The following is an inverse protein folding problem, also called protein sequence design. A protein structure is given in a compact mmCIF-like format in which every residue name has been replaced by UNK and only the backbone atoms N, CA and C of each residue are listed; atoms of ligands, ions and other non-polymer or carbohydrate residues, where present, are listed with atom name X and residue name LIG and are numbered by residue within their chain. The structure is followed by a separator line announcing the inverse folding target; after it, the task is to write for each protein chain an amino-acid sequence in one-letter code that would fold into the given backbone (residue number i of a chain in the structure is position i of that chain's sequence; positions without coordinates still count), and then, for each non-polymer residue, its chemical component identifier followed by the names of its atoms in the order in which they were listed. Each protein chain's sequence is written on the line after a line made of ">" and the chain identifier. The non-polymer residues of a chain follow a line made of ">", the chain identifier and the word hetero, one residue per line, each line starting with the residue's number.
data_IF_580252763941
#
_entry.id   IF_580252763941
#
_cell.length_a   1.000
_cell.length_b   1.000
_cell.length_c   1.000
_cell.angle_alpha   90.00
_cell.angle_beta   90.00
_cell.angle_gamma   90.00
#
_symmetry.space_group_name_H-M   'P 1'
#
loop_
_entity.id
_entity.type
_entity.pdbx_description
1 polymer ?
#
# COMPACT_ATOMS: atom_id res chain seq x y z
N UNK A 1 -13.03 29.04 -3.87
CA UNK A 1 -14.04 28.37 -4.00
C UNK A 1 -15.14 28.35 -3.05
N UNK A 2 -16.07 28.38 -2.68
CA UNK A 2 -16.77 27.97 -0.94
C UNK A 2 -16.86 26.88 -1.34
N UNK A 3 -16.94 25.60 -0.20
CA UNK A 3 -17.13 24.76 0.03
C UNK A 3 -18.98 24.02 -0.16
N UNK A 4 -19.12 22.94 -1.35
CA UNK A 4 -20.24 22.50 -1.59
C UNK A 4 -20.54 21.34 -0.66
N UNK A 5 -21.14 21.02 0.54
CA UNK A 5 -21.33 19.74 0.73
C UNK A 5 -22.18 18.54 0.27
N UNK A 6 -23.60 19.58 -0.80
CA UNK A 6 -24.02 18.68 -1.52
C UNK A 6 -22.83 18.26 -3.34
N UNK A 7 -22.51 19.17 -3.41
CA UNK A 7 -21.47 18.72 -4.64
C UNK A 7 -20.39 17.59 -3.96
N UNK A 8 -19.93 17.70 -2.62
CA UNK A 8 -18.97 16.98 -2.76
C UNK A 8 -19.42 15.87 -2.48
N UNK A 9 -20.52 15.07 -1.47
CA UNK A 9 -21.37 14.16 -1.50
C UNK A 9 -21.53 13.84 -2.67
N UNK A 10 -22.00 14.56 -3.81
CA UNK A 10 -22.23 14.04 -5.44
C UNK A 10 -21.42 13.81 -6.33
N UNK A 11 -20.37 13.76 -5.96
CA UNK A 11 -18.99 13.17 -6.48
C UNK A 11 -18.57 11.89 -5.86
N UNK A 12 -19.28 11.38 -4.58
CA UNK A 12 -18.67 10.48 -4.26
C UNK A 12 -18.95 8.92 -4.97
N UNK A 13 -18.53 8.00 -5.22
CA UNK A 13 -18.64 7.13 -6.36
C UNK A 13 -19.69 6.43 -5.72
N UNK A 14 -19.78 5.99 -4.44
CA UNK A 14 -21.17 5.04 -3.51
C UNK A 14 -22.00 6.08 -3.99
N UNK A 15 -22.62 7.67 -4.20
CA UNK A 15 -24.00 7.74 -3.99
C UNK A 15 -24.03 7.99 -5.32
N UNK A 16 -23.70 7.97 -6.87
CA UNK A 16 -24.01 8.61 -8.26
C UNK A 16 -25.18 8.03 -8.27
N UNK A 17 -25.71 8.91 -9.13
CA UNK A 17 -27.45 8.83 -9.19
C UNK A 17 -28.42 8.82 -8.25
N UNK A 18 -27.79 9.16 -7.04
CA UNK A 18 -28.56 9.38 -5.87
C UNK A 18 -29.37 10.56 -6.60
N UNK A 19 -30.62 10.45 -6.08
CA UNK A 19 -31.82 11.83 -5.97
C UNK A 19 -30.54 13.06 -5.28
N UNK A 20 -30.83 14.55 -5.66
CA UNK A 20 -30.35 15.40 -5.04
C UNK A 20 -31.75 15.36 -3.76
N UNK A 21 -32.70 15.24 -3.22
CA UNK A 21 -33.28 15.34 -2.10
C UNK A 21 -32.43 14.44 -1.05
N UNK A 22 -32.05 12.91 -1.45
CA UNK A 22 -31.65 12.43 -0.98
C UNK A 22 -30.16 12.50 -0.13
N UNK A 23 -29.59 13.15 -1.61
CA UNK A 23 -28.60 14.04 -0.45
C UNK A 23 -28.16 14.44 0.06
N UNK A 24 -29.70 15.65 -0.20
CA UNK A 24 -29.59 16.69 0.77
C UNK A 24 -29.91 16.42 1.81
N UNK A 25 -30.68 15.24 2.57
CA UNK A 25 -30.47 15.03 3.88
C UNK A 25 -29.35 14.01 4.73
N UNK A 26 -28.15 13.99 3.39
CA UNK A 26 -27.21 13.17 4.01
C UNK A 26 -26.83 13.98 4.29
N UNK A 27 -26.38 15.50 3.82
CA UNK A 27 -25.48 16.00 3.76
C UNK A 27 -25.96 16.82 4.99
N UNK A 28 -27.28 16.85 6.01
CA UNK A 28 -27.40 17.39 7.39
C UNK A 28 -26.58 16.23 8.73
N UNK A 29 -26.93 14.94 7.90
CA UNK A 29 -25.89 13.63 9.01
C UNK A 29 -24.65 13.47 8.82
N UNK A 30 -24.57 14.12 7.90
CA UNK A 30 -22.60 14.03 7.61
C UNK A 30 -21.66 15.31 8.45
N UNK A 31 -20.69 14.37 8.90
CA UNK A 31 -19.41 15.54 9.15
C UNK A 31 -18.42 15.52 8.79
N UNK A 32 -17.85 17.30 8.13
CA UNK A 32 -16.77 16.87 7.31
C UNK A 32 -15.74 16.87 8.17
N UNK A 33 -14.74 16.66 8.19
CA UNK A 33 -13.30 16.50 9.18
C UNK A 33 -11.99 16.89 7.83
N UNK A 34 -11.13 17.80 8.47
CA UNK A 34 -9.25 17.85 7.98
C UNK A 34 -8.61 17.27 8.92
N UNK A 35 -7.85 16.57 8.10
CA UNK A 35 -6.80 15.28 8.57
C UNK A 35 -5.41 15.89 7.83
N UNK A 36 -4.19 16.23 8.50
CA UNK A 36 -2.98 16.90 8.03
C UNK A 36 -2.45 15.38 8.11
N UNK A 37 -1.57 16.00 6.69
CA UNK A 37 -0.95 14.67 6.12
C UNK A 37 0.20 14.19 7.55
N UNK A 38 0.22 12.69 7.40
CA UNK A 38 0.58 11.27 8.78
C UNK A 38 -0.75 11.33 9.74
N UNK A 39 -1.80 12.32 10.15
CA UNK A 39 -2.42 11.87 10.58
C UNK A 39 -3.38 10.66 10.35
N UNK A 40 -4.01 9.92 11.69
CA UNK A 40 -4.77 8.53 11.63
C UNK A 40 -5.96 9.07 11.03
N UNK A 41 -6.64 8.70 10.34
CA UNK A 41 -8.49 8.69 10.22
C UNK A 41 -8.79 7.53 10.73
N UNK A 42 -8.42 5.80 10.70
CA UNK A 42 -8.98 5.19 11.26
C UNK A 42 -7.60 4.43 11.79
N UNK A 43 -7.86 3.79 13.17
CA UNK A 43 -7.26 2.97 13.91
C UNK A 43 -7.75 1.88 13.79
N UNK A 44 -6.89 0.82 13.51
CA UNK A 44 -7.09 -0.67 13.37
C UNK A 44 -7.99 -1.10 14.55
N UNK A 45 -8.49 -2.00 14.69
CA UNK A 45 -9.13 -2.57 15.90
C UNK A 45 -10.25 -2.05 16.77
N UNK A 46 -10.44 -0.20 16.39
CA UNK A 46 -11.44 0.45 16.98
C UNK A 46 -12.54 -0.11 16.25
N UNK A 47 -14.13 0.26 17.13
CA UNK A 47 -15.14 0.36 17.06
C UNK A 47 -15.58 0.77 15.07
N UNK A 48 -16.14 0.10 14.39
CA UNK A 48 -16.24 0.56 13.09
C UNK A 48 -17.34 1.13 12.70
N UNK A 49 -17.98 2.05 13.45
CA UNK A 49 -19.01 2.57 13.12
C UNK A 49 -19.44 3.56 12.42
N UNK A 50 -18.63 4.42 11.48
CA UNK A 50 -18.83 5.49 10.95
C UNK A 50 -18.27 4.78 9.05
N UNK A 51 -18.64 5.32 8.45
CA UNK A 51 -18.28 5.47 6.92
C UNK A 51 -17.39 6.46 6.64
N UNK A 52 -16.45 6.57 5.67
CA UNK A 52 -15.36 7.40 5.67
C UNK A 52 -15.59 7.82 4.23
N UNK A 53 -15.53 8.68 3.21
CA UNK A 53 -15.18 9.32 1.95
C UNK A 53 -14.32 10.54 1.86
N UNK A 54 -13.73 9.93 1.15
CA UNK A 54 -12.69 10.93 0.56
C UNK A 54 -12.59 12.26 -0.16
N UNK A 55 -12.78 13.07 0.18
CA UNK A 55 -13.24 14.78 -0.33
C UNK A 55 -12.42 15.21 -1.34
N UNK A 56 -10.92 15.36 -0.60
CA UNK A 56 -9.51 15.92 -1.23
C UNK A 56 -8.71 15.45 -0.18
N UNK A 57 -7.26 15.37 -1.34
CA UNK A 57 -6.33 15.05 -0.79
C UNK A 57 -6.01 13.01 -1.19
N UNK A 58 -5.44 13.02 -0.17
CA UNK A 58 -4.95 11.22 -0.51
C UNK A 58 -4.63 10.59 1.08
N UNK A 59 -5.70 9.19 1.01
CA UNK A 59 -5.22 8.43 1.86
C UNK A 59 -4.48 6.87 2.07
N UNK A 60 -4.20 6.32 2.75
CA UNK A 60 -3.22 4.78 2.82
C UNK A 60 -4.22 4.35 4.07
N UNK A 61 -4.01 2.78 3.35
CA UNK A 61 -4.88 1.77 3.94
C UNK A 61 -3.52 1.33 4.51
N UNK A 62 -3.28 0.73 5.80
CA UNK A 62 -1.88 0.51 6.21
C UNK A 62 -1.99 -1.04 7.05
N UNK A 63 -1.56 -1.79 7.56
CA UNK A 63 -1.60 -2.97 8.56
C UNK A 63 -0.20 -2.99 9.12
N UNK A 64 -0.23 -3.29 10.11
CA UNK A 64 0.51 -4.08 10.59
C UNK A 64 1.16 -5.08 10.17
N UNK A 65 2.84 -5.12 9.92
CA UNK A 65 3.77 -6.33 9.55
C UNK A 65 3.93 -7.24 10.88
N UNK A 66 4.62 -8.89 11.18
CA UNK A 66 5.09 -9.31 11.96
C UNK A 66 5.81 -8.53 12.80
N UNK A 67 6.69 -7.90 11.93
CA UNK A 67 8.44 -7.29 12.70
C UNK A 67 7.83 -5.82 13.27
N UNK A 68 6.45 -5.52 13.63
CA UNK A 68 5.88 -4.47 13.54
C UNK A 68 5.89 -3.31 12.82
N UNK A 69 6.25 -3.15 11.75
CA UNK A 69 6.48 -2.10 10.75
C UNK A 69 4.60 -2.18 9.79
N UNK A 70 4.66 -0.51 9.66
CA UNK A 70 3.46 -0.36 9.07
C UNK A 70 3.99 -0.66 7.55
N UNK A 71 2.45 -1.53 6.90
CA UNK A 71 2.84 -2.03 4.91
C UNK A 71 1.52 -1.38 4.80
N UNK A 72 1.88 -0.56 3.80
CA UNK A 72 0.28 -0.36 3.05
C UNK A 72 -0.12 -1.28 2.21
N UNK A 73 -1.21 -1.16 1.78
CA UNK A 73 -2.57 -2.80 1.45
C UNK A 73 -2.65 -1.65 0.15
N UNK A 74 -3.10 -0.10 0.02
CA UNK A 74 -3.96 1.05 -0.94
C UNK A 74 -4.02 1.68 -0.47
N UNK A 75 -3.96 2.94 -2.11
CA UNK A 75 -4.38 3.98 -1.51
C UNK A 75 -5.86 4.37 -2.04
N UNK A 76 -6.57 5.52 -1.08
CA UNK A 76 -7.66 5.78 -1.31
C UNK A 76 -7.61 7.59 -2.19
N UNK A 77 -8.35 7.74 -3.23
CA UNK A 77 -8.44 8.64 -4.06
C UNK A 77 -9.53 9.42 -3.35
N UNK A 78 -9.72 10.87 -4.02
CA UNK A 78 -11.03 11.55 -4.07
C UNK A 78 -11.92 10.77 -4.34
N UNK A 79 -13.23 10.87 -3.74
CA UNK A 79 -14.67 10.42 -4.55
C UNK A 79 -14.42 8.82 -4.08
N UNK A 80 -14.07 8.38 -3.62
CA UNK A 80 -13.75 6.90 -3.09
C UNK A 80 -13.93 7.00 -1.11
N UNK A 81 -14.18 5.93 -0.77
CA UNK A 81 -14.69 5.27 0.50
C UNK A 81 -14.35 4.22 1.28
N UNK A 82 -14.08 4.26 2.49
CA UNK A 82 -14.12 3.13 3.14
C UNK A 82 -14.37 3.34 4.41
N UNK A 83 -14.09 1.94 5.05
CA UNK A 83 -14.41 1.73 6.61
C UNK A 83 -15.91 0.82 6.07
N UNK A 84 -16.35 0.41 5.07
CA UNK A 84 -17.87 -0.17 4.97
C UNK A 84 -18.15 -1.79 5.30
N UNK A 85 -17.01 -2.04 5.70
CA UNK A 85 -16.83 -3.50 6.27
C UNK A 85 -17.50 -3.79 7.15
N UNK A 86 -16.63 -2.81 8.57
CA UNK A 86 -16.90 -2.71 9.76
C UNK A 86 -18.55 -2.48 10.06
N UNK A 87 -18.82 -1.74 8.92
CA UNK A 87 -20.71 -1.30 9.09
C UNK A 87 -21.42 -2.22 8.76
N UNK A 88 -21.00 -3.08 7.77
CA UNK A 88 -22.03 -3.89 7.11
C UNK A 88 -21.90 -4.90 8.23
N UNK A 89 -20.63 -6.03 8.85
CA UNK A 89 -20.65 -6.65 9.90
C UNK A 89 -20.56 -6.30 11.30
N UNK A 90 -19.98 -5.50 11.35
CA UNK A 90 -20.19 -4.66 12.90
C UNK A 90 -19.62 -5.23 13.47
N UNK A 91 -18.14 -5.88 12.81
CA UNK A 91 -16.98 -6.40 13.06
C UNK A 91 -15.97 -5.19 13.67
N UNK A 92 -14.95 -5.22 14.52
CA UNK A 92 -13.71 -3.94 14.41
C UNK A 92 -13.24 -3.64 12.95
N UNK A 93 -12.71 -2.45 13.04
CA UNK A 93 -11.62 -1.78 11.83
C UNK A 93 -10.81 -2.57 11.72
N UNK A 94 -10.58 -3.30 10.42
CA UNK A 94 -9.81 -4.43 9.74
C UNK A 94 -7.89 -4.00 9.81
N UNK A 95 -8.27 -2.04 9.87
CA UNK A 95 -7.32 -1.85 8.76
C UNK A 95 -6.92 -0.25 9.13
N UNK A 96 -6.00 0.29 9.52
CA UNK A 96 -5.52 1.36 9.98
C UNK A 96 -5.43 2.29 8.72
N UNK A 97 -5.86 4.04 8.65
CA UNK A 97 -5.86 4.69 7.26
C UNK A 97 -5.20 5.73 7.96
N UNK A 98 -3.99 6.08 7.17
CA UNK A 98 -3.50 7.44 7.58
C UNK A 98 -3.53 8.28 6.13
N UNK A 99 -3.45 9.63 6.47
CA UNK A 99 -3.75 10.64 5.01
C UNK A 99 -2.13 10.57 5.05
N UNK A 100 -2.14 10.98 3.15
CA UNK A 100 -0.81 10.84 2.94
C UNK A 100 0.03 12.44 2.50
N UNK A 101 -1.31 13.18 2.48
CA UNK A 101 -1.65 14.57 2.31
C UNK A 101 -2.48 14.95 2.99
N UNK A 102 -2.59 16.62 2.94
CA UNK A 102 -4.18 17.59 3.57
C UNK A 102 -4.59 16.76 3.52
N UNK A 103 -5.47 16.19 4.08
CA UNK A 103 -7.47 15.15 3.04
C UNK A 103 -8.29 15.76 4.15
N UNK A 104 -9.43 16.38 3.02
CA UNK A 104 -10.70 16.65 4.08
C UNK A 104 -11.17 15.45 4.00
N UNK A 105 -12.39 14.83 4.24
CA UNK A 105 -13.31 13.50 5.02
C UNK A 105 -14.61 13.76 5.08
N UNK A 106 -15.67 13.57 4.77
CA UNK A 106 -16.96 13.64 5.14
C UNK A 106 -16.96 12.02 5.60
N UNK A 107 -17.53 12.28 6.88
CA UNK A 107 -18.17 10.86 8.04
C UNK A 107 -19.29 10.99 8.30
N UNK A 108 -19.83 9.28 7.67
CA UNK A 108 -21.45 9.22 7.65
C UNK A 108 -21.57 8.41 9.08
N UNK A 109 -22.36 8.51 10.04
CA UNK A 109 -22.86 7.61 11.05
C UNK A 109 -23.41 6.04 10.66
N UNK A 110 -22.68 4.96 10.66
CA UNK A 110 -23.02 3.84 10.48
C UNK A 110 -24.13 3.44 10.37
N UNK A 111 -24.94 4.01 11.35
CA UNK A 111 -26.55 3.36 11.04
C UNK A 111 -26.88 3.93 9.96
N UNK A 112 -26.77 5.41 9.65
CA UNK A 112 -27.55 5.97 8.67
C UNK A 112 -26.71 5.23 7.01
N UNK A 113 -25.44 5.01 6.88
CA UNK A 113 -24.83 4.43 6.06
C UNK A 113 -25.66 2.86 6.03
N UNK A 114 -25.62 1.95 6.62
CA UNK A 114 -26.49 0.85 6.61
C UNK A 114 -27.64 0.97 6.70
N UNK A 115 -28.35 1.91 6.44
CA UNK A 115 -29.59 2.45 6.12
C UNK A 115 -29.71 2.36 4.74
N UNK A 116 -28.89 3.16 4.08
CA UNK A 116 -28.83 3.03 2.60
C UNK A 116 -28.37 2.03 1.98
N UNK A 117 -27.44 1.10 2.59
CA UNK A 117 -26.78 0.07 2.00
C UNK A 117 -28.04 -0.73 2.00
N UNK A 118 -29.28 -0.48 2.77
CA UNK A 118 -30.82 -1.71 2.87
C UNK A 118 -31.72 -0.73 2.27
N UNK A 119 -31.83 0.36 1.62
CA UNK A 119 -33.02 0.57 1.58
C UNK A 119 -32.22 1.78 -0.25
N UNK A 120 -31.84 1.42 -0.32
CA UNK A 120 -31.16 2.18 -1.98
C UNK A 120 -30.48 0.73 -2.60
N UNK A 121 -30.71 0.42 -3.68
CA UNK A 121 -30.43 -0.54 -4.53
C UNK A 121 -29.55 -0.17 -5.07
N UNK A 122 -29.01 0.82 -5.88
CA UNK A 122 -28.08 0.87 -6.29
C UNK A 122 -26.83 1.29 -5.07
N UNK A 123 -26.82 2.00 -3.87
CA UNK A 123 -26.13 1.85 -2.91
C UNK A 123 -25.21 0.12 -2.74
N UNK A 124 -26.47 -0.02 -2.51
CA UNK A 124 -25.88 -1.69 -2.09
C UNK A 124 -25.08 -2.73 -3.44
N UNK A 125 -25.58 -2.10 -4.29
CA UNK A 125 -25.12 -3.09 -5.79
C UNK A 125 -23.40 -2.53 -6.22
N UNK A 126 -23.19 -1.28 -5.65
CA UNK A 126 -21.75 -0.87 -5.92
C UNK A 126 -21.18 -1.41 -4.81
N UNK A 127 -21.59 -1.40 -3.72
CA UNK A 127 -20.56 -2.12 -2.50
C UNK A 127 -20.43 -3.41 -2.55
N UNK A 128 -21.57 -4.05 -3.18
CA UNK A 128 -21.49 -5.56 -3.60
C UNK A 128 -20.36 -5.65 -4.46
N UNK A 129 -20.55 -4.91 -5.68
CA UNK A 129 -19.54 -5.26 -6.90
C UNK A 129 -18.17 -4.59 -6.06
N UNK A 130 -18.10 -3.84 -5.28
CA UNK A 130 -16.49 -3.38 -4.71
C UNK A 130 -15.68 -4.39 -3.99
N UNK A 131 -17.24 -4.74 -2.92
CA UNK A 131 -16.25 -6.43 -2.14
C UNK A 131 -15.78 -7.28 -3.22
N UNK A 132 -16.92 -7.54 -3.95
CA UNK A 132 -16.14 -8.91 -5.50
C UNK A 132 -14.58 -8.56 -5.84
N UNK A 133 -14.55 -6.85 -5.94
CA UNK A 133 -13.81 -6.74 -6.69
C UNK A 133 -12.02 -6.69 -5.40
N UNK A 134 -12.22 -6.90 -4.11
CA UNK A 134 -11.78 -6.41 -2.94
C UNK A 134 -11.33 -8.07 -2.63
N UNK A 135 -12.47 -9.05 -2.81
CA UNK A 135 -11.89 -10.46 -2.82
C UNK A 135 -11.03 -10.89 -3.88
N UNK A 136 -11.33 -10.45 -5.28
CA UNK A 136 -10.69 -11.01 -6.62
C UNK A 136 -9.16 -10.50 -6.55
N UNK A 137 -8.83 -9.45 -6.10
CA UNK A 137 -7.57 -8.51 -6.00
C UNK A 137 -6.90 -9.10 -4.72
N UNK A 138 -7.62 -9.59 -3.47
CA UNK A 138 -7.00 -10.68 -2.56
C UNK A 138 -6.33 -12.00 -3.00
N UNK A 139 -6.96 -12.24 -3.61
CA UNK A 139 -6.81 -13.73 -4.15
C UNK A 139 -5.72 -13.69 -5.28
N UNK A 140 -5.55 -12.11 -6.02
CA UNK A 140 -4.90 -12.16 -7.13
C UNK A 140 -3.10 -12.11 -6.17
N UNK A 141 -3.29 -11.23 -5.71
CA UNK A 141 -1.87 -10.84 -4.64
C UNK A 141 -1.48 -12.29 -3.57
N UNK A 142 -2.47 -12.86 -3.46
CA UNK A 142 -2.06 -14.45 -2.56
C UNK A 142 -1.22 -15.20 -3.49
N UNK A 143 -1.93 -15.56 -5.23
CA UNK A 143 -1.26 -16.00 -5.76
C UNK A 143 0.48 -15.20 -6.68
N UNK A 144 0.59 -14.33 -6.01
CA UNK A 144 1.42 -12.99 -6.76
C UNK A 144 2.42 -13.47 -5.51
N UNK A 145 2.27 -13.33 -4.06
CA UNK A 145 3.14 -13.29 -2.94
C UNK A 145 3.90 -14.86 -2.65
N UNK A 146 2.70 -15.91 -3.41
CA UNK A 146 3.51 -17.05 -3.58
C UNK A 146 4.69 -17.54 -4.15
N UNK A 147 5.41 -16.68 -5.01
CA UNK A 147 6.67 -16.35 -5.73
C UNK A 147 7.70 -16.09 -5.16
N UNK A 148 8.57 -17.21 -5.21
CA UNK A 148 9.62 -16.98 -4.38
C UNK A 148 10.74 -15.46 -4.65
N UNK A 149 10.94 -14.73 -5.41
CA UNK A 149 11.47 -14.05 -6.11
C UNK A 149 11.07 -12.24 -5.81
N UNK A 150 11.33 -11.08 -5.22
CA UNK A 150 10.92 -10.09 -4.97
C UNK A 150 11.05 -9.82 -6.61
N UNK A 151 12.00 -9.56 -7.57
CA UNK A 151 11.98 -9.09 -8.95
C UNK A 151 10.66 -9.71 -9.87
N UNK A 152 10.45 -11.15 -9.43
CA UNK A 152 9.18 -11.85 -10.78
C UNK A 152 8.08 -11.19 -9.58
N UNK A 153 8.05 -10.81 -8.14
CA UNK A 153 6.75 -10.38 -8.35
C UNK A 153 6.12 -9.09 -8.14
N UNK A 154 7.27 -7.94 -8.90
CA UNK A 154 7.50 -6.66 -9.58
C UNK A 154 6.65 -6.90 -10.71
N UNK A 155 7.34 -7.99 -11.75
CA UNK A 155 6.80 -8.20 -13.24
C UNK A 155 5.90 -8.76 -13.60
N UNK A 156 5.30 -9.27 -12.17
CA UNK A 156 3.97 -9.75 -12.34
C UNK A 156 3.24 -9.14 -12.09
N UNK A 157 3.45 -7.63 -11.45
CA UNK A 157 2.31 -6.59 -11.87
C UNK A 157 1.96 -6.23 -12.91
N UNK A 158 3.56 -5.95 -13.45
CA UNK A 158 3.63 -5.11 -14.45
C UNK A 158 2.86 -5.86 -15.82
N UNK A 159 2.89 -7.12 -15.53
CA UNK A 159 2.26 -7.81 -16.83
C UNK A 159 1.33 -8.11 -16.71
N UNK A 160 0.21 -8.19 -15.44
CA UNK A 160 -0.99 -8.05 -15.25
C UNK A 160 -1.59 -6.95 -15.56
N UNK A 161 -0.72 -5.52 -15.37
CA UNK A 161 -1.53 -4.13 -16.16
C UNK A 161 -1.36 -4.21 -17.68
N UNK A 162 -0.39 -5.45 -18.27
CA UNK A 162 -0.23 -5.00 -19.56
C UNK A 162 -1.74 -5.52 -20.64
N UNK A 163 -1.86 -4.12 -21.71
CA UNK A 163 -2.78 -4.39 -22.68
C UNK A 163 -2.31 -4.84 -23.95
N UNK A 164 -3.10 -5.56 -25.00
CA UNK A 164 -2.70 -5.00 -26.25
C UNK A 164 -3.43 -4.36 -26.79
N UNK A 165 -2.38 -3.04 -27.24
CA UNK A 165 -2.98 -1.57 -27.40
C UNK A 165 -3.67 -1.94 -29.04
N UNK A 166 -3.10 -2.34 -30.08
CA UNK A 166 -3.37 -2.87 -31.33
C UNK A 166 -3.60 -3.67 -32.21
N UNK A 167 -4.24 -3.82 -33.10
CA UNK A 167 -4.44 -4.93 -34.05
C UNK A 167 -2.65 -5.17 -34.83
N UNK A 168 -2.00 -4.47 -34.58
CA UNK A 168 -0.56 -5.00 -34.61
C UNK A 168 0.61 -5.35 -33.84
N UNK A 169 -0.57 -5.84 -32.42
CA UNK A 169 0.02 -6.33 -31.10
C UNK A 169 1.44 -5.37 -30.19
N UNK A 170 1.64 -4.26 -30.24
CA UNK A 170 1.59 -3.38 -29.78
C UNK A 170 1.40 -3.78 -28.45
N UNK A 171 1.87 -3.85 -27.29
CA UNK A 171 1.76 -3.87 -25.93
C UNK A 171 1.77 -3.08 -25.18
N UNK A 172 1.05 -2.42 -24.15
CA UNK A 172 1.70 -0.77 -23.40
C UNK A 172 0.76 -1.52 -22.28
N UNK A 173 0.97 -0.51 -21.22
CA UNK A 173 0.43 -0.11 -19.63
C UNK A 173 0.31 1.01 -19.62
N UNK A 174 -1.15 1.68 -20.09
CA UNK A 174 -1.32 3.33 -19.73
C UNK A 174 -1.52 3.91 -18.59
N UNK A 175 -2.39 3.11 -17.54
CA UNK A 175 -2.16 3.89 -16.53
C UNK A 175 -1.47 2.70 -15.64
N UNK A 176 0.00 2.95 -15.56
CA UNK A 176 1.12 2.74 -14.96
C UNK A 176 0.92 3.48 -13.35
N UNK A 177 0.82 2.14 -13.06
CA UNK A 177 0.58 2.38 -11.22
C UNK A 177 1.68 3.29 -10.67
N UNK A 178 1.95 4.05 -9.97
CA UNK A 178 3.03 4.83 -9.16
C UNK A 178 3.95 3.24 -8.57
N UNK A 179 5.34 3.78 -8.95
CA UNK A 179 6.31 2.68 -8.26
C UNK A 179 6.17 2.12 -6.12
N UNK A 180 5.35 3.31 -5.86
CA UNK A 180 4.90 2.64 -4.66
C UNK A 180 3.63 2.35 -4.57
N UNK A 181 2.81 2.10 -5.80
CA UNK A 181 1.67 0.90 -5.50
C UNK A 181 1.87 -0.22 -6.34
N UNK A 182 2.74 -0.07 -7.15
CA UNK A 182 3.76 -1.11 -7.34
C UNK A 182 4.45 -2.29 -6.12
N UNK A 183 5.00 -1.00 -5.40
CA UNK A 183 5.77 -1.75 -4.16
C UNK A 183 4.66 -2.50 -3.29
N UNK A 184 3.67 -1.68 -3.28
CA UNK A 184 2.59 -2.11 -2.14
C UNK A 184 2.17 -3.74 -2.77
N UNK A 185 1.82 -3.69 -4.07
CA UNK A 185 0.77 -5.39 -4.65
C UNK A 185 2.34 -5.96 -4.40
N UNK A 186 3.23 -5.67 -4.68
CA UNK A 186 4.57 -7.00 -4.88
C UNK A 186 5.20 -7.25 -3.52
N UNK A 187 4.22 -6.38 -2.77
CA UNK A 187 5.12 -6.16 -0.94
C UNK A 187 6.62 -7.01 -1.03
N UNK A 188 7.16 -5.42 -1.54
CA UNK A 188 8.61 -5.26 -1.27
C UNK A 188 8.34 -3.48 -0.98
N UNK A 189 9.96 -3.07 -1.33
CA UNK A 189 10.48 -1.77 -0.90
C UNK A 189 10.41 -1.02 -2.35
N UNK A 190 9.78 0.32 -2.69
CA UNK A 190 9.89 1.54 -3.35
C UNK A 190 11.36 1.09 -4.06
N UNK A 191 12.41 1.17 -3.69
CA UNK A 191 13.49 1.12 -4.15
C UNK A 191 13.95 0.00 -4.78
N UNK A 192 13.24 -1.58 -4.49
CA UNK A 192 13.43 -2.30 -5.23
C UNK A 192 12.54 -2.11 -6.42
N UNK A 193 11.19 -1.49 -6.53
CA UNK A 193 11.21 -1.61 -7.68
C UNK A 193 11.52 -0.39 -8.72
N UNK A 194 12.00 0.69 -7.69
CA UNK A 194 13.06 1.68 -8.51
C UNK A 194 14.02 0.53 -9.86
N UNK A 195 15.04 -0.23 -8.86
CA UNK A 195 16.18 -1.18 -9.52
C UNK A 195 15.45 -2.29 -10.02
N UNK A 196 14.27 -2.56 -10.28
CA UNK A 196 13.34 -3.57 -11.25
C UNK A 196 13.15 -3.15 -12.13
N UNK A 197 12.55 -1.74 -12.41
CA UNK A 197 12.30 -0.94 -13.14
C UNK A 197 13.11 -0.54 -14.16
N UNK A 198 14.36 -0.37 -13.37
CA UNK A 198 15.82 -0.02 -14.28
C UNK A 198 16.23 -0.94 -14.95
N UNK A 199 16.37 -2.12 -14.17
CA UNK A 199 16.63 -3.79 -14.81
C UNK A 199 16.19 -3.62 -16.38
N UNK A 200 14.29 -3.39 -16.62
CA UNK A 200 13.87 -4.04 -17.47
C UNK A 200 13.83 -2.81 -18.64
N UNK A 201 14.45 -1.54 -18.28
CA UNK A 201 14.92 -0.40 -18.88
C UNK A 201 16.10 -0.63 -19.89
N UNK A 202 17.41 -1.40 -19.30
CA UNK A 202 18.70 -1.58 -19.46
C UNK A 202 18.70 -2.30 -20.13
N UNK A 203 17.54 -3.82 -20.46
CA UNK A 203 17.73 -4.51 -21.17
C UNK A 203 16.54 -4.51 -22.17
N UNK A 204 16.37 -3.26 -22.45
CA UNK A 204 15.05 -2.89 -23.55
C UNK A 204 14.19 -3.94 -23.18
N UNK A 205 13.77 -4.31 -22.28
CA UNK A 205 12.34 -4.98 -22.37
C UNK A 205 11.06 -4.45 -22.06
N UNK A 206 11.02 -3.28 -21.41
CA UNK A 206 10.05 -2.02 -21.84
C UNK A 206 10.78 -0.60 -21.74
N UNK A 207 10.09 0.08 -22.23
CA UNK A 207 10.48 1.70 -22.26
C UNK A 207 9.10 2.61 -22.25
N UNK A 208 10.06 3.86 -21.78
CA UNK A 208 9.00 4.93 -21.25
C UNK A 208 8.50 5.86 -22.35
N UNK A 209 7.59 6.06 -21.97
CA UNK A 209 6.22 6.83 -23.42
C UNK A 209 5.67 7.40 -22.04
N UNK A 210 5.97 9.10 -21.56
CA UNK A 210 5.05 9.93 -20.63
C UNK A 210 4.51 9.11 -19.50
N UNK A 211 2.77 8.79 -19.33
CA UNK A 211 2.37 8.10 -18.47
C UNK A 211 2.23 6.38 -18.52
N UNK A 212 2.99 6.11 -19.95
CA UNK A 212 2.19 4.91 -20.40
C UNK A 212 4.10 4.18 -20.22
N UNK A 213 4.05 2.53 -20.22
CA UNK A 213 5.00 1.48 -20.62
C UNK A 213 4.26 1.20 -21.72
N UNK A 214 5.79 1.44 -22.61
CA UNK A 214 5.67 0.22 -23.95
C UNK A 214 6.45 -0.86 -23.71
N UNK A 215 5.63 -2.62 -23.92
CA UNK A 215 6.75 -3.46 -23.53
C UNK A 215 6.84 -4.12 -25.03
N UNK A 216 8.22 -3.58 -24.83
CA UNK A 216 8.82 -4.00 -26.00
C UNK A 216 9.19 -5.82 -26.82
N UNK A 217 9.32 -6.50 -25.21
CA UNK A 217 9.27 -7.83 -25.36
C UNK A 217 8.73 -8.27 -24.16
N UNK A 218 6.82 -8.20 -24.67
CA UNK A 218 5.82 -9.15 -23.94
C UNK A 218 6.69 -10.53 -23.24
N UNK A 219 7.12 -11.35 -24.35
CA UNK A 219 7.12 -12.80 -23.84
C UNK A 219 8.54 -12.55 -22.68
N UNK A 220 9.41 -11.61 -23.36
CA UNK A 220 10.60 -12.07 -21.59
C UNK A 220 9.99 -11.29 -20.66
N UNK A 221 8.80 -10.27 -20.79
CA UNK A 221 7.86 -9.79 -19.79
C UNK A 221 7.59 -11.03 -18.78
N UNK A 222 6.84 -11.54 -19.55
CA UNK A 222 5.52 -12.83 -19.21
C UNK A 222 6.69 -14.19 -18.54
N UNK A 223 7.72 -14.51 -19.00
CA UNK A 223 8.57 -15.27 -18.55
C UNK A 223 9.39 -14.58 -16.94
N UNK A 224 9.59 -13.45 -17.03
CA UNK A 224 10.58 -12.82 -16.00
C UNK A 224 9.20 -13.11 -14.76
N UNK A 225 7.91 -12.39 -15.40
CA UNK A 225 7.09 -12.67 -13.83
C UNK A 225 6.88 -14.10 -13.42
N UNK A 226 7.04 -14.94 -14.27
CA UNK A 226 6.42 -16.65 -14.03
C UNK A 226 8.11 -17.16 -13.37
N UNK A 227 8.89 -16.28 -13.07
CA UNK A 227 10.39 -16.35 -12.78
C UNK A 227 10.70 -17.32 -13.54
N UNK A 228 10.71 -17.83 -14.65
CA UNK A 228 11.38 -18.20 -15.59
C UNK A 228 12.92 -18.07 -16.46
N UNK A 229 13.08 -16.57 -16.00
CA UNK A 229 13.94 -15.66 -16.62
C UNK A 229 14.49 -15.19 -15.85
N UNK A 230 15.66 -14.80 -15.26
CA UNK A 230 16.11 -13.35 -14.56
C UNK A 230 17.37 -12.09 -15.34
N UNK A 231 17.04 -11.43 -15.02
CA UNK A 231 17.71 -10.26 -15.38
C UNK A 231 19.09 -9.99 -14.55
N UNK A 232 20.31 -9.98 -15.45
CA UNK A 232 21.52 -9.48 -14.49
C UNK A 232 21.54 -8.42 -13.76
N UNK A 233 21.11 -8.19 -12.50
CA UNK A 233 21.07 -6.48 -11.81
C UNK A 233 23.07 -5.95 -11.82
N UNK A 234 23.39 -5.34 -12.35
CA UNK A 234 24.36 -4.76 -12.38
C UNK A 234 25.18 -4.48 -10.56
N UNK A 235 25.44 -4.50 -9.92
CA UNK A 235 26.03 -4.06 -8.50
C UNK A 235 26.81 -2.82 -8.82
N UNK A 236 26.17 -1.56 -8.46
CA UNK A 236 26.59 -0.53 -8.53
C UNK A 236 28.12 -0.57 -7.32
N UNK A 237 29.16 -0.27 -8.22
CA UNK A 237 30.45 -0.39 -7.50
C UNK A 237 31.01 0.33 -6.38
N UNK A 238 29.97 1.51 -5.59
CA UNK A 238 30.46 2.58 -4.69
C UNK A 238 30.28 2.01 -3.29
N UNK A 239 30.13 0.75 -3.37
CA UNK A 239 30.10 0.02 -1.48
C UNK A 239 31.09 -0.93 -0.73
N UNK A 240 32.45 -1.18 -1.82
CA UNK A 240 33.47 -1.52 -1.39
C UNK A 240 34.97 -0.63 -1.28
N UNK A 241 34.90 0.19 -0.48
CA UNK A 241 36.21 0.87 -0.12
C UNK A 241 35.80 0.86 2.08
N UNK A 242 36.43 -0.69 2.47
CA UNK A 242 36.64 -0.65 3.55
C UNK A 242 38.05 0.01 3.40
N UNK A 243 38.57 0.90 4.76
CA UNK A 243 39.65 1.18 4.88
C UNK A 243 41.03 0.11 5.25
N UNK A 244 41.76 -0.16 4.19
CA UNK A 244 42.69 -1.12 4.69
C UNK A 244 44.00 -0.77 6.02
N UNK A 245 43.30 -1.35 7.26
CA UNK A 245 44.16 -1.40 8.18
C UNK A 245 45.72 -1.73 8.13
N UNK A 246 47.09 -0.75 7.96
CA UNK A 246 48.10 -0.99 7.79
C UNK A 246 48.80 -2.35 9.05
N UNK A 247 49.73 -3.07 8.83
CA UNK A 247 50.43 -3.98 9.75
C UNK A 247 51.27 -3.06 10.78
N UNK A 248 51.16 -2.77 11.68
CA UNK A 248 52.05 -2.05 12.49
C UNK A 248 53.01 -3.39 13.36
N UNK A 249 54.38 -3.63 13.14
CA UNK A 249 55.49 -4.57 13.80
C UNK A 249 55.49 -3.75 14.78
N UNK A 250 55.79 -4.84 15.77
CA UNK A 250 56.93 -4.65 17.13
C UNK A 250 55.85 -4.97 18.43
N UNK A 251 56.60 -5.93 18.91
CA UNK A 251 55.88 -6.76 20.52
C UNK A 251 57.31 -6.11 21.51
N UNK A 252 56.50 -6.36 22.85
CA UNK A 252 57.77 -6.41 23.76
C UNK A 252 56.70 -7.39 25.13
N UNK A 253 57.47 -8.02 25.41
CA UNK A 253 57.08 -8.42 27.16
C UNK A 253 56.29 -7.98 28.27
N UNK A 254 55.89 -8.07 29.23
CA UNK A 254 56.03 -8.44 30.36
C UNK A 254 55.43 -9.55 31.40
N UNK A 255 55.24 -10.77 31.68
CA UNK A 255 55.20 -11.69 32.97
C UNK A 255 54.39 -10.29 34.12
N UNK A 256 53.46 -10.76 35.03
CA UNK A 256 53.97 -11.03 36.21
C UNK A 256 52.16 -11.44 36.95
N UNK A 257 52.24 -11.77 38.18
CA UNK A 257 51.71 -12.85 38.60
C UNK A 257 50.67 -12.39 40.10
N UNK A 258 49.64 -12.86 40.53
CA UNK A 258 48.76 -13.19 41.70
C UNK A 258 47.94 -12.51 42.26
N UNK A 259 46.98 -13.04 42.60
CA UNK A 259 45.98 -13.17 43.90
C UNK A 259 44.93 -12.12 44.05
N UNK A 260 43.79 -12.25 44.24
CA UNK A 260 43.24 -11.98 45.53
C UNK A 260 41.43 -12.50 45.62
N UNK A 261 41.15 -13.12 46.55
CA UNK A 261 39.29 -12.28 47.15
C UNK A 261 38.26 -12.44 46.08
N UNK A 262 37.53 -13.79 46.06
CA UNK A 262 36.62 -13.76 45.90
C UNK A 262 35.90 -14.05 47.62
N UNK A 263 35.45 -13.21 48.23
CA UNK A 263 34.56 -13.47 49.62
C UNK A 263 33.10 -12.90 49.41
N UNK A 264 32.24 -13.46 49.87
CA UNK A 264 30.52 -13.55 50.81
C UNK A 264 30.12 -12.16 50.20
N UNK A 265 28.45 -13.02 49.82
CA UNK A 265 27.59 -12.42 50.67
C UNK A 265 26.49 -12.60 49.91
N UNK A 266 25.31 -13.58 50.43
CA UNK A 266 24.36 -13.73 50.69
C UNK A 266 23.06 -12.72 49.83
N UNK A 267 22.31 -13.23 49.76
CA UNK A 267 20.77 -13.86 50.04
C UNK A 267 19.89 -12.48 50.02
N UNK A 268 18.77 -12.86 49.07
CA UNK A 268 17.64 -12.34 49.19
C UNK A 268 16.58 -13.05 48.93
N UNK A 269 15.89 -13.79 50.12
CA UNK A 269 14.71 -14.65 50.31
C UNK A 269 13.39 -13.21 49.88
N UNK A 270 12.20 -14.20 49.82
CA UNK A 270 10.61 -13.80 49.41
C UNK A 270 10.59 -12.78 50.07
N UNK A 271 9.52 -11.77 49.20
CA UNK A 271 8.17 -11.98 49.44
C UNK A 271 6.92 -11.34 47.59
#
# INVERSE_FOLDING_TARGET
>A
MDFSPLEALRQQKLFAGLDSATLQELVGLTHFEQFDKRSYVIHKGSQGDTLVMLISGRLQVIAPAEDGREVGLHFVEPGDYLGEIAVIDGGPRSASVVATTASLVAQLPGHVARRLFTRQPVVAERILLRLCNTIRQSSHIRSVLGMARAFSRIYAVLHSAARTWNEQGLVTIENLPSQQAIAITANVSRETVSRAMQALFANKIVEKDNRRLIVRNPVALARLARGEMQLRVQRNPRRSAKPQEEPGKGGAEYEDSATHAQGSRQALDAS
#
